data_IF_650905699957
#
_entry.id   IF_650905699957
#
_cell.length_a   1.000
_cell.length_b   1.000
_cell.length_c   1.000
_cell.angle_alpha   90.00
_cell.angle_beta   90.00
_cell.angle_gamma   90.00
#
_symmetry.space_group_name_H-M   'P 1'
#
loop_
_entity.id
_entity.type
_entity.pdbx_description
1 polymer ?
#
# COMPACT_ATOMS: atom_id res chain seq x y z
N UNK A 1 -3.10 15.60 -2.00
CA UNK A 1 -3.86 14.71 -1.49
C UNK A 1 -4.76 13.68 -2.66
N UNK A 2 -5.73 12.75 -1.88
CA UNK A 2 -5.91 11.90 -2.22
C UNK A 2 -7.53 12.18 -3.27
N UNK A 3 -7.76 11.93 -4.29
CA UNK A 3 -8.36 11.94 -5.67
C UNK A 3 -9.59 11.53 -5.54
N UNK A 4 -9.91 10.37 -4.91
CA UNK A 4 -11.28 10.08 -5.14
C UNK A 4 -12.54 11.12 -4.91
N UNK A 5 -13.90 10.61 -5.59
CA UNK A 5 -14.93 11.35 -5.45
C UNK A 5 -15.73 11.03 -4.48
N UNK A 6 -16.46 12.28 -3.78
CA UNK A 6 -16.88 12.55 -2.54
C UNK A 6 -18.02 11.18 -2.35
N UNK A 7 -19.05 10.55 -3.30
CA UNK A 7 -19.91 9.59 -2.77
C UNK A 7 -18.96 7.91 -2.78
N UNK A 8 -17.62 7.81 -3.17
CA UNK A 8 -16.71 6.97 -3.08
C UNK A 8 -16.29 6.96 -1.18
N UNK A 9 -15.52 8.21 -1.42
CA UNK A 9 -15.08 8.98 -0.21
C UNK A 9 -15.91 8.30 0.95
N UNK A 10 -16.98 8.82 0.65
CA UNK A 10 -18.04 8.38 2.37
C UNK A 10 -18.27 7.04 2.69
N UNK A 11 -18.14 6.09 1.57
CA UNK A 11 -18.38 4.56 2.19
C UNK A 11 -17.37 4.05 2.21
N UNK A 12 -15.66 4.38 2.06
CA UNK A 12 -14.70 3.72 2.31
C UNK A 12 -14.05 3.42 3.64
N UNK A 13 -14.09 2.20 3.83
CA UNK A 13 -13.35 1.75 5.39
C UNK A 13 -12.03 2.44 5.68
N UNK A 14 -11.14 2.62 3.90
CA UNK A 14 -10.22 2.94 4.72
C UNK A 14 -9.63 4.08 3.35
N UNK A 15 -8.77 5.05 3.39
CA UNK A 15 -8.50 5.99 1.89
C UNK A 15 -7.06 6.12 2.47
N UNK A 16 -6.61 6.42 1.12
CA UNK A 16 -5.08 6.44 1.23
C UNK A 16 -4.42 8.17 1.27
N UNK A 17 -3.65 8.41 1.66
CA UNK A 17 -3.42 9.84 1.90
C UNK A 17 -2.85 10.44 0.45
N UNK A 18 -2.12 9.41 -0.24
CA UNK A 18 -1.70 10.00 -1.72
C UNK A 18 -2.68 9.56 -2.70
N UNK A 19 -2.40 10.39 -3.73
CA UNK A 19 -3.72 10.07 -4.91
C UNK A 19 -3.48 9.32 -5.80
N UNK A 20 -4.15 8.51 -6.52
CA UNK A 20 -3.72 7.63 -7.43
C UNK A 20 -2.98 8.26 -8.51
N UNK A 21 -2.43 6.72 -9.03
CA UNK A 21 -1.00 6.96 -9.75
C UNK A 21 -0.09 7.19 -9.44
N UNK A 22 -0.18 7.83 -8.27
CA UNK A 22 1.11 8.66 -7.43
C UNK A 22 1.31 8.21 -5.64
N UNK A 23 0.82 6.33 -5.92
CA UNK A 23 1.63 5.30 -5.15
C UNK A 23 0.14 5.40 -3.77
N UNK A 24 -0.93 5.81 -4.45
CA UNK A 24 -2.19 5.48 -3.39
C UNK A 24 -2.18 3.91 -3.28
N UNK A 25 -2.14 2.34 -4.03
CA UNK A 25 -2.06 1.16 -3.73
C UNK A 25 -0.89 1.01 -3.61
N UNK A 26 0.51 1.50 -3.70
CA UNK A 26 1.28 1.32 -2.74
C UNK A 26 1.57 1.85 -1.03
N UNK A 27 1.12 2.40 -0.62
CA UNK A 27 0.13 2.84 0.73
C UNK A 27 -0.05 1.98 1.34
N UNK A 28 -2.01 1.74 0.11
CA UNK A 28 -2.72 0.09 1.16
C UNK A 28 -2.09 -0.83 1.14
N UNK A 29 -1.12 -1.54 0.03
CA UNK A 29 -0.20 -2.14 0.10
C UNK A 29 0.68 -2.51 1.33
N UNK A 30 1.25 -1.67 1.36
CA UNK A 30 1.93 -1.73 2.79
C UNK A 30 1.27 -2.06 3.89
N UNK A 31 0.23 -1.04 4.80
CA UNK A 31 -0.66 -1.10 5.41
C UNK A 31 -1.58 -2.61 5.33
N UNK A 32 -2.09 -3.00 4.46
CA UNK A 32 -2.46 -4.29 4.30
C UNK A 32 -1.32 -5.55 4.83
N UNK A 33 -0.65 -5.29 4.82
CA UNK A 33 0.39 -6.34 4.54
C UNK A 33 1.39 -6.05 6.21
N UNK A 34 1.32 -4.78 6.29
CA UNK A 34 1.61 -4.49 8.15
C UNK A 34 0.39 -5.15 8.54
N UNK A 35 -0.94 -4.52 8.67
CA UNK A 35 -1.85 -5.52 9.67
C UNK A 35 -1.81 -6.80 9.87
N UNK A 36 -1.28 -7.59 8.55
CA UNK A 36 -0.99 -9.14 8.65
C UNK A 36 0.22 -9.43 9.33
N UNK A 37 1.34 -8.66 9.13
CA UNK A 37 2.65 -8.89 10.09
C UNK A 37 3.43 -9.86 8.91
N UNK A 38 3.15 -9.60 7.79
CA UNK A 38 3.90 -10.19 6.53
C UNK A 38 4.83 -9.05 5.59
N UNK A 39 4.68 -8.06 6.27
CA UNK A 39 5.86 -6.25 4.95
C UNK A 39 6.74 -6.86 5.39
N UNK A 40 7.15 -7.02 6.60
CA UNK A 40 9.00 -7.21 6.81
C UNK A 40 9.64 -8.80 6.10
N UNK A 41 8.55 -9.56 6.03
CA UNK A 41 9.35 -10.72 5.75
C UNK A 41 9.54 -10.82 4.24
N UNK A 42 8.17 -9.94 3.65
CA UNK A 42 7.87 -9.90 2.08
C UNK A 42 8.89 -9.21 1.21
N UNK A 43 9.55 -8.31 2.23
CA UNK A 43 10.52 -7.13 1.88
C UNK A 43 12.24 -7.62 2.05
N UNK A 44 12.63 -8.40 3.09
CA UNK A 44 13.73 -8.78 3.24
C UNK A 44 13.63 -10.06 1.97
N UNK A 45 12.95 -11.13 1.25
CA UNK A 45 12.79 -11.83 0.16
C UNK A 45 13.01 -11.60 -1.08
N UNK A 46 12.04 -10.41 -1.15
CA UNK A 46 12.35 -9.33 -2.20
C UNK A 46 14.23 -9.25 -2.52
N UNK A 47 14.36 -8.31 -1.49
CA UNK A 47 15.70 -8.06 -0.85
C UNK A 47 16.92 -9.19 -1.24
N UNK A 48 16.95 -10.24 -1.19
CA UNK A 48 17.58 -11.17 -1.00
C UNK A 48 17.91 -11.96 -2.71
N UNK A 49 16.05 -12.09 -2.91
CA UNK A 49 16.24 -12.55 -4.18
C UNK A 49 17.16 -11.65 -5.13
N UNK A 50 16.86 -10.37 -5.34
CA UNK A 50 17.81 -9.29 -5.96
C UNK A 50 18.90 -8.99 -5.76
N UNK A 51 19.45 -9.24 -4.48
CA UNK A 51 20.84 -9.14 -4.38
C UNK A 51 21.33 -10.26 -4.55
N UNK A 52 21.67 -11.52 -5.22
CA UNK A 52 21.81 -12.81 -5.71
C UNK A 52 22.36 -12.66 -7.31
N UNK A 53 21.80 -12.12 -7.47
CA UNK A 53 21.97 -11.71 -9.30
C UNK A 53 22.72 -10.70 -9.60
#
# INVERSE_FOLDING_TARGET
MANATEPVIRIADWQSTRPGGRGAVREFSDALLQARGDLDRIVDEYVEERSRT
#
